data_IF_155843326490
#
_entry.id   IF_155843326490
#
_cell.length_a   1.000
_cell.length_b   1.000
_cell.length_c   1.000
_cell.angle_alpha   90.00
_cell.angle_beta   90.00
_cell.angle_gamma   90.00
#
_symmetry.space_group_name_H-M   'P 1'
#
loop_
_entity.id
_entity.type
_entity.pdbx_description
1 polymer ?
#
# COMPACT_ATOMS: atom_id res chain seq x y z
N UNK A 1 50.00 49.13 -19.67
CA UNK A 1 49.17 48.49 -18.60
C UNK A 1 47.84 47.44 -19.49
N UNK A 2 48.07 46.56 -19.65
CA UNK A 2 46.92 45.53 -19.54
C UNK A 2 46.41 44.91 -18.70
N UNK A 3 45.37 45.23 -18.24
CA UNK A 3 44.47 44.13 -17.33
C UNK A 3 43.70 42.94 -17.66
N UNK A 4 43.92 41.77 -16.56
CA UNK A 4 43.66 40.50 -16.87
C UNK A 4 42.47 40.27 -16.40
N UNK A 5 41.60 40.23 -16.93
CA UNK A 5 40.10 39.68 -16.80
C UNK A 5 40.39 38.03 -16.08
N UNK A 6 40.48 37.94 -14.90
CA UNK A 6 39.96 36.74 -14.53
C UNK A 6 38.42 36.15 -14.52
N UNK A 7 38.16 34.78 -15.40
CA UNK A 7 36.92 34.22 -16.01
C UNK A 7 36.88 33.30 -14.58
N UNK A 8 36.32 33.74 -13.57
CA UNK A 8 35.90 32.62 -13.04
C UNK A 8 34.72 31.30 -13.60
N UNK A 9 34.94 30.10 -13.38
CA UNK A 9 34.01 29.68 -14.39
C UNK A 9 33.30 28.51 -12.80
N UNK A 10 32.53 29.21 -12.35
CA UNK A 10 31.38 28.33 -11.39
C UNK A 10 31.14 26.62 -12.07
N UNK A 11 32.14 25.37 -11.87
CA UNK A 11 31.31 24.41 -11.78
C UNK A 11 30.04 23.97 -10.75
N UNK A 12 28.95 24.02 -11.40
CA UNK A 12 27.93 23.41 -10.91
C UNK A 12 27.81 21.80 -10.52
N UNK A 13 28.39 21.31 -9.72
CA UNK A 13 28.13 19.87 -9.83
C UNK A 13 26.92 19.21 -8.93
N UNK A 14 25.79 19.22 -9.64
CA UNK A 14 24.63 18.58 -9.63
C UNK A 14 24.87 17.30 -8.86
N UNK A 15 24.78 17.44 -7.78
CA UNK A 15 24.45 16.55 -6.67
C UNK A 15 23.87 15.04 -7.27
N UNK A 16 24.11 14.24 -7.59
CA UNK A 16 22.81 12.92 -7.65
C UNK A 16 22.22 12.21 -6.30
N UNK A 17 21.46 12.92 -6.16
CA UNK A 17 20.48 12.48 -4.89
C UNK A 17 19.49 11.54 -5.10
N UNK A 18 19.16 11.62 -6.01
CA UNK A 18 17.38 10.89 -6.74
C UNK A 18 17.53 9.49 -6.30
N UNK A 19 19.14 8.50 -6.49
CA UNK A 19 18.71 7.22 -6.38
C UNK A 19 18.76 6.66 -4.91
N UNK A 20 18.73 7.44 -3.71
CA UNK A 20 19.28 7.13 -2.37
C UNK A 20 17.59 7.41 -2.40
N UNK A 21 16.87 8.61 -2.52
CA UNK A 21 15.38 8.78 -2.00
C UNK A 21 14.58 7.86 -2.90
N UNK A 22 14.72 7.16 -3.83
CA UNK A 22 14.14 5.91 -4.01
C UNK A 22 13.65 4.86 -3.56
N UNK A 23 15.19 4.74 -3.37
CA UNK A 23 15.57 3.35 -2.52
C UNK A 23 14.85 3.22 -0.90
N UNK A 24 14.56 4.44 -0.17
CA UNK A 24 13.58 4.64 0.90
C UNK A 24 12.70 4.62 0.28
N UNK A 25 11.95 5.00 0.01
CA UNK A 25 10.75 5.32 -0.49
C UNK A 25 10.18 3.60 -0.73
N UNK A 26 11.15 3.20 -1.64
CA UNK A 26 10.41 1.55 -2.07
C UNK A 26 10.63 0.72 -0.42
N UNK A 27 12.00 1.06 0.42
CA UNK A 27 11.05 -0.02 1.52
C UNK A 27 10.39 0.85 2.64
N UNK A 28 10.26 1.75 2.66
CA UNK A 28 8.96 2.76 2.85
C UNK A 28 7.90 1.91 2.42
N UNK A 29 7.90 2.18 1.93
CA UNK A 29 5.97 1.37 0.96
C UNK A 29 6.04 0.02 1.54
N UNK A 30 7.42 -0.96 1.28
CA UNK A 30 7.39 -2.40 1.47
C UNK A 30 7.00 -2.48 3.37
N UNK A 31 7.14 -1.43 3.95
CA UNK A 31 7.14 -1.53 5.30
C UNK A 31 5.70 -0.96 5.73
N UNK A 32 5.15 -0.04 5.02
CA UNK A 32 4.00 -0.02 4.97
C UNK A 32 2.73 -0.91 4.61
N UNK A 33 3.23 -1.80 3.56
CA UNK A 33 2.28 -2.60 3.20
C UNK A 33 2.22 -3.65 4.37
N UNK A 34 3.18 -3.97 4.80
CA UNK A 34 3.31 -5.09 5.60
C UNK A 34 2.68 -4.40 6.64
N UNK A 35 2.84 -3.90 7.27
CA UNK A 35 2.57 -2.97 7.95
C UNK A 35 0.93 -3.19 9.08
N UNK A 36 0.20 -2.98 7.57
CA UNK A 36 -1.05 -2.40 7.15
C UNK A 36 -1.75 -3.86 7.55
N UNK A 37 -1.28 -4.77 6.98
CA UNK A 37 -1.94 -6.16 6.77
C UNK A 37 -1.93 -6.83 8.28
N UNK A 38 -0.59 -6.39 8.90
CA UNK A 38 -0.57 -6.61 10.37
C UNK A 38 -1.12 -6.13 11.51
N UNK A 39 -1.45 -4.82 10.88
CA UNK A 39 -2.69 -4.04 12.11
C UNK A 39 -3.64 -4.58 11.81
N UNK A 40 -4.48 -5.15 10.76
CA UNK A 40 -5.66 -6.06 10.65
C UNK A 40 -5.83 -7.16 11.09
N UNK A 41 -4.85 -7.83 11.42
CA UNK A 41 -4.58 -9.08 11.93
C UNK A 41 -4.87 -9.36 13.35
N UNK A 42 -4.19 -7.86 13.61
CA UNK A 42 -4.57 -7.69 15.86
C UNK A 42 -5.67 -6.91 16.11
N UNK A 43 -6.48 -6.26 14.90
CA UNK A 43 -7.72 -5.58 15.18
C UNK A 43 -7.40 -4.15 15.23
N UNK A 44 -6.04 -3.78 15.21
CA UNK A 44 -5.70 -2.08 15.01
C UNK A 44 -6.27 -1.45 13.75
N UNK A 45 -7.47 -0.96 13.92
CA UNK A 45 -8.62 -0.35 12.89
C UNK A 45 -7.87 0.94 13.08
N UNK A 46 -7.64 1.86 13.56
CA UNK A 46 -6.86 2.96 13.44
C UNK A 46 -5.83 3.01 12.24
N UNK A 47 -4.21 1.93 12.20
CA UNK A 47 -3.62 1.69 11.54
C UNK A 47 -3.87 1.51 10.61
N UNK A 48 -4.34 0.84 10.63
CA UNK A 48 -5.39 -0.17 8.95
C UNK A 48 -6.23 1.14 8.09
N UNK A 49 -6.82 1.74 8.60
CA UNK A 49 -7.56 2.68 8.15
C UNK A 49 -6.46 4.29 8.05
N UNK A 50 -6.08 4.22 8.44
CA UNK A 50 -4.77 5.29 8.60
C UNK A 50 -3.91 5.17 7.31
N UNK A 51 -3.80 3.85 6.30
CA UNK A 51 -3.36 3.98 5.68
C UNK A 51 -3.73 4.69 4.17
N UNK A 52 -5.05 4.20 4.52
CA UNK A 52 -5.91 4.37 3.33
C UNK A 52 -6.18 6.11 2.75
N UNK A 53 -6.95 6.33 1.59
CA UNK A 53 -7.29 7.78 1.11
C UNK A 53 -8.80 7.84 1.26
N UNK A 54 -9.38 8.64 1.30
CA UNK A 54 -10.75 8.98 1.90
C UNK A 54 -10.94 8.51 0.69
N UNK A 55 -11.06 8.85 -0.40
CA UNK A 55 -11.31 8.68 -2.08
C UNK A 55 -10.03 7.46 -2.60
N UNK A 56 -11.13 6.30 -2.58
CA UNK A 56 -10.19 5.43 -2.63
C UNK A 56 -11.03 3.96 -3.42
N UNK A 57 -11.15 3.65 -4.71
CA UNK A 57 -11.96 2.51 -4.91
C UNK A 57 -10.71 0.99 -5.28
N UNK A 58 -11.90 0.35 -5.13
CA UNK A 58 -11.74 -1.11 -4.95
C UNK A 58 -12.10 -2.25 -5.64
N UNK A 59 -11.23 -3.48 -6.16
CA UNK A 59 -12.05 -4.67 -6.72
C UNK A 59 -11.64 -5.47 -5.43
N UNK A 60 -12.97 -6.31 -4.54
CA UNK A 60 -12.52 -7.15 -3.98
C UNK A 60 -12.34 -8.71 -4.49
N UNK A 61 -12.14 -9.43 -3.39
CA UNK A 61 -11.89 -10.50 -3.91
C UNK A 61 -13.20 -11.31 -4.76
N UNK A 62 -14.21 -11.45 -4.39
CA UNK A 62 -15.36 -11.83 -4.91
C UNK A 62 -15.74 -12.06 -6.08
N UNK A 63 -15.09 -10.95 -6.85
CA UNK A 63 -15.50 -10.30 -8.07
C UNK A 63 -16.63 -9.46 -8.42
N UNK A 64 -17.03 -8.83 -7.40
CA UNK A 64 -17.72 -7.52 -7.58
C UNK A 64 -17.32 -6.56 -8.16
N UNK A 65 -18.48 -5.85 -8.69
CA UNK A 65 -18.01 -4.57 -9.25
C UNK A 65 -17.61 -3.43 -8.35
N UNK A 66 -16.77 -2.22 -8.74
CA UNK A 66 -16.00 -1.43 -8.24
C UNK A 66 -16.35 -0.31 -7.43
N UNK A 67 -16.10 -1.19 -6.19
CA UNK A 67 -16.58 -0.30 -4.51
C UNK A 67 -15.64 1.20 -4.86
N UNK A 68 -16.03 1.75 -4.53
CA UNK A 68 -15.61 3.37 -4.40
C UNK A 68 -16.15 3.85 -2.93
N UNK A 69 -14.86 4.26 -2.17
CA UNK A 69 -15.08 4.92 -1.03
C UNK A 69 -14.76 6.14 -1.12
N UNK A 70 -15.64 6.87 -0.21
CA UNK A 70 -15.55 8.37 0.15
C UNK A 70 -15.53 8.83 1.42
N UNK A 71 -15.33 7.99 2.19
CA UNK A 71 -15.36 7.63 3.51
C UNK A 71 -14.70 7.05 4.58
N UNK A 72 -13.50 7.31 4.82
CA UNK A 72 -12.78 6.53 5.64
C UNK A 72 -13.71 6.07 7.11
N UNK A 73 -14.57 7.00 7.64
CA UNK A 73 -15.14 6.46 8.68
C UNK A 73 -16.27 4.98 8.33
N UNK A 74 -16.65 5.23 7.29
CA UNK A 74 -17.78 4.05 6.66
C UNK A 74 -16.56 2.73 6.90
N UNK A 75 -15.65 3.01 6.34
CA UNK A 75 -14.43 1.68 6.07
C UNK A 75 -14.29 0.90 7.30
N UNK A 76 -14.12 2.08 8.12
CA UNK A 76 -13.89 1.84 10.03
C UNK A 76 -14.94 1.21 10.22
N UNK A 77 -16.00 1.50 10.40
CA UNK A 77 -17.32 0.70 11.05
C UNK A 77 -17.08 -0.63 10.08
N UNK A 78 -17.46 -0.85 9.20
CA UNK A 78 -17.27 -1.76 8.54
C UNK A 78 -16.11 -2.90 9.44
N UNK A 79 -14.77 -2.83 9.47
CA UNK A 79 -14.03 -3.09 10.04
C UNK A 79 -14.19 -3.59 11.07
N UNK A 80 -14.27 -2.51 12.26
CA UNK A 80 -15.19 -2.57 13.66
C UNK A 80 -16.10 -3.76 13.81
N UNK A 81 -17.19 -3.72 12.83
CA UNK A 81 -18.61 -4.71 12.94
C UNK A 81 -18.12 -6.10 12.46
N UNK A 82 -17.24 -6.28 11.89
CA UNK A 82 -16.70 -7.33 11.09
C UNK A 82 -15.79 -8.18 12.26
N UNK A 83 -14.73 -7.31 13.40
CA UNK A 83 -14.39 -8.09 14.46
C UNK A 83 -15.19 -8.10 15.66
N UNK A 84 -15.84 -7.34 15.84
CA UNK A 84 -16.64 -7.28 16.82
C UNK A 84 -17.83 -8.39 16.61
N UNK A 85 -18.37 -9.05 15.49
CA UNK A 85 -18.89 -9.98 15.49
C UNK A 85 -18.14 -11.52 15.24
N UNK A 86 -16.79 -11.38 15.82
CA UNK A 86 -16.01 -12.36 15.58
C UNK A 86 -15.05 -12.78 14.30
N UNK A 87 -15.26 -12.13 13.29
CA UNK A 87 -14.35 -12.38 12.49
C UNK A 87 -12.74 -12.29 12.69
N UNK A 88 -11.68 -13.20 12.60
CA UNK A 88 -10.01 -12.95 12.73
C UNK A 88 -9.62 -12.98 11.17
N UNK A 89 -8.26 -12.49 10.95
CA UNK A 89 -7.52 -12.11 10.08
C UNK A 89 -6.31 -13.17 10.29
N UNK A 90 -5.87 -13.59 9.66
CA UNK A 90 -4.05 -14.19 9.74
C UNK A 90 -3.73 -14.12 8.49
N UNK A 91 -3.31 -13.31 7.95
CA UNK A 91 -2.62 -12.38 6.50
C UNK A 91 -1.55 -12.27 6.44
N UNK A 92 -0.87 -12.28 5.79
CA UNK A 92 0.43 -12.29 4.93
C UNK A 92 0.60 -11.80 3.51
N UNK A 93 1.60 -10.98 3.67
CA UNK A 93 1.93 -10.35 2.17
C UNK A 93 3.24 -11.27 2.00
N UNK A 94 3.61 -11.47 0.71
CA UNK A 94 4.33 -12.26 0.30
C UNK A 94 4.63 -11.35 -1.07
N UNK A 95 6.08 -11.37 -1.85
CA UNK A 95 6.69 -11.28 -2.66
C UNK A 95 6.27 -9.59 -2.99
N UNK A 96 6.61 -9.07 -2.44
CA UNK A 96 5.85 -7.49 -2.63
C UNK A 96 7.23 -6.62 -3.44
N UNK A 97 6.68 -6.25 -4.13
CA UNK A 97 7.30 -5.58 -5.74
C UNK A 97 6.74 -3.94 -5.88
N UNK A 98 7.37 -3.27 -5.87
CA UNK A 98 7.32 -1.97 -5.64
C UNK A 98 7.73 -1.12 -7.05
N UNK A 99 7.33 -0.23 -7.52
CA UNK A 99 7.54 0.33 -9.15
C UNK A 99 6.95 1.88 -8.52
N UNK A 100 7.70 2.47 -8.92
CA UNK A 100 7.65 4.40 -8.33
C UNK A 100 7.90 4.86 -9.51
N UNK A 101 6.73 6.21 -10.02
CA UNK A 101 6.68 6.99 -11.07
C UNK A 101 6.44 8.29 -10.44
N UNK A 102 7.61 8.87 -10.08
CA UNK A 102 7.14 10.40 -9.50
C UNK A 102 6.30 10.06 -7.80
N UNK A 103 5.58 11.04 -7.96
CA UNK A 103 4.43 10.46 -6.34
C UNK A 103 2.96 9.45 -6.34
N UNK A 104 3.33 8.96 -7.53
CA UNK A 104 2.73 7.48 -7.25
C UNK A 104 3.38 6.09 -7.61
N UNK A 105 3.09 5.25 -7.02
CA UNK A 105 3.73 4.01 -6.59
C UNK A 105 2.04 2.54 -7.17
N UNK A 106 2.90 1.89 -8.02
CA UNK A 106 2.19 0.41 -7.84
C UNK A 106 3.23 -0.59 -7.28
N UNK A 107 2.55 -1.50 -6.58
CA UNK A 107 2.78 -2.11 -5.43
C UNK A 107 1.85 -3.55 -5.93
N UNK A 108 2.66 -4.72 -6.16
CA UNK A 108 2.31 -5.63 -6.41
C UNK A 108 2.79 -7.41 -5.62
N UNK A 109 1.71 -7.79 -5.23
CA UNK A 109 2.15 -8.44 -4.26
C UNK A 109 1.08 -9.95 -3.88
N UNK A 110 1.39 -10.85 -3.32
CA UNK A 110 0.38 -12.21 -2.72
C UNK A 110 -0.31 -11.79 -1.34
N UNK A 111 -1.13 -12.43 -1.09
CA UNK A 111 -1.94 -12.06 0.29
C UNK A 111 -2.01 -13.90 0.43
N UNK A 112 -1.50 -13.87 1.44
CA UNK A 112 -1.36 -15.69 2.16
C UNK A 112 -1.67 -15.87 3.47
N UNK A 113 -2.43 -16.78 3.57
CA UNK A 113 -3.03 -17.23 5.25
C UNK A 113 -4.32 -17.52 5.29
N UNK A 114 -5.37 -17.37 6.38
CA UNK A 114 -6.18 -18.04 6.48
C UNK A 114 -6.81 -16.31 7.14
N UNK A 115 -8.64 -16.76 7.09
CA UNK A 115 -9.72 -15.60 7.83
C UNK A 115 -10.45 -16.51 8.49
N UNK A 116 -11.04 -16.53 9.65
CA UNK A 116 -11.99 -17.12 10.32
C UNK A 116 -13.26 -16.53 10.79
N UNK A 117 -14.46 -16.76 10.12
CA UNK A 117 -15.56 -16.47 9.99
C UNK A 117 -16.73 -16.45 11.95
N UNK A 118 -16.98 -16.01 12.14
CA UNK A 118 -18.07 -15.99 13.24
C UNK A 118 -18.04 -16.96 13.61
N UNK A 119 -18.51 -17.74 12.74
CA UNK A 119 -19.29 -19.24 13.26
C UNK A 119 -17.98 -20.19 13.21
N UNK A 120 -16.57 -19.50 13.16
CA UNK A 120 -15.02 -20.27 14.21
C UNK A 120 -15.15 -20.86 12.74
N UNK A 121 -15.37 -20.92 11.31
CA UNK A 121 -15.24 -21.79 10.16
C UNK A 121 -13.75 -21.29 9.83
N UNK A 122 -12.69 -21.94 9.62
CA UNK A 122 -11.57 -21.04 9.21
C UNK A 122 -11.24 -21.62 7.85
N UNK A 123 -11.15 -20.17 6.47
CA UNK A 123 -11.02 -20.52 5.37
C UNK A 123 -9.28 -20.30 5.01
N UNK A 124 -8.64 -20.68 4.20
CA UNK A 124 -7.51 -20.66 3.51
C UNK A 124 -7.42 -19.26 2.69
N UNK A 125 -7.10 -18.18 2.47
CA UNK A 125 -6.31 -17.00 1.54
C UNK A 125 -5.03 -17.54 0.76
N UNK A 126 -5.32 -17.11 -0.51
CA UNK A 126 -4.48 -17.22 -1.39
C UNK A 126 -4.95 -16.39 -2.40
N UNK A 127 -4.26 -15.08 -2.96
CA UNK A 127 -5.05 -13.84 -3.57
C UNK A 127 -3.43 -13.45 -3.80
N UNK A 128 -4.04 -12.88 -5.29
CA UNK A 128 -2.89 -11.71 -6.10
C UNK A 128 -3.59 -10.45 -5.63
N UNK A 129 -2.51 -9.74 -5.15
CA UNK A 129 -2.99 -8.12 -5.06
C UNK A 129 -1.94 -7.16 -5.89
N UNK A 130 -2.96 -6.12 -6.78
CA UNK A 130 -2.10 -4.30 -7.07
C UNK A 130 -2.93 -3.52 -6.29
N UNK A 131 -1.58 -2.68 -5.50
CA UNK A 131 -2.32 -1.32 -5.17
C UNK A 131 -1.69 -0.16 -5.52
N UNK A 132 -2.20 0.60 -5.97
CA UNK A 132 -1.56 1.78 -6.71
C UNK A 132 -2.28 3.10 -5.52
N UNK A 133 -0.90 3.95 -4.76
CA UNK A 133 -0.39 4.59 -3.89
C UNK A 133 -0.17 5.58 -4.62
N UNK A 134 -0.71 6.91 -3.65
CA UNK A 134 0.39 8.60 -3.85
C UNK A 134 1.07 8.49 -2.98
N UNK A 135 1.85 9.54 -3.01
CA UNK A 135 2.63 10.24 -2.21
C UNK A 135 1.64 11.98 -1.72
N UNK A 136 1.15 11.77 -0.73
CA UNK A 136 0.44 12.90 -0.32
C UNK A 136 0.99 13.74 1.05
N UNK A 137 1.51 14.78 0.96
CA UNK A 137 1.98 15.33 1.96
C UNK A 137 3.30 14.72 3.03
N UNK A 138 3.63 13.87 2.16
CA UNK A 138 5.07 13.19 2.28
C UNK A 138 5.28 11.97 3.14
N UNK A 139 3.90 11.36 2.85
CA UNK A 139 3.34 10.20 3.35
C UNK A 139 2.86 9.11 2.21
N UNK A 140 3.04 7.89 1.76
CA UNK A 140 2.41 6.75 0.99
C UNK A 140 1.15 6.58 1.46
N UNK A 141 -0.08 6.66 0.57
CA UNK A 141 -1.49 6.49 0.74
C UNK A 141 -2.17 5.67 -0.29
N UNK A 142 -2.72 4.59 -0.12
CA UNK A 142 -3.54 4.00 -0.99
C UNK A 142 -4.33 4.46 -1.50
N UNK A 143 -5.05 4.47 -2.92
CA UNK A 143 -6.06 5.42 -3.64
C UNK A 143 -6.34 4.15 -4.33
N UNK A 144 -5.82 3.15 -4.74
CA UNK A 144 -6.79 1.92 -5.32
C UNK A 144 -6.20 0.80 -5.02
N UNK A 145 -6.92 -0.31 -4.99
CA UNK A 145 -6.69 -1.62 -5.07
C UNK A 145 -7.30 -2.73 -5.80
N UNK A 146 -6.71 -4.13 -6.03
CA UNK A 146 -7.26 -5.06 -6.77
C UNK A 146 -7.26 -6.22 -6.11
N UNK A 147 -7.88 -7.10 -5.25
CA UNK A 147 -7.58 -8.09 -5.10
C UNK A 147 -8.29 -9.17 -5.72
N UNK A 148 -7.78 -10.31 -6.10
CA UNK A 148 -8.44 -11.42 -7.17
C UNK A 148 -8.06 -12.82 -6.52
N UNK A 149 -8.55 -13.89 -6.39
CA UNK A 149 -8.40 -15.26 -6.03
C UNK A 149 -7.18 -15.76 -7.39
N UNK A 150 -5.68 -16.60 -6.25
CA UNK A 150 -4.98 -17.25 -6.79
C UNK A 150 -5.46 -18.18 -7.27
N UNK A 151 -5.66 -18.75 -8.73
CA UNK A 151 -5.91 -19.79 -9.32
C UNK A 151 -4.84 -20.48 -9.75
N UNK A 152 -4.56 -22.25 -9.68
CA UNK A 152 -3.70 -22.69 -10.47
C UNK A 152 -3.89 -22.68 -11.54
N UNK A 153 -2.66 -22.64 -12.30
CA UNK A 153 -2.54 -22.50 -13.56
C UNK A 153 -3.10 -23.69 -14.26
N UNK A 154 -4.51 -23.94 -15.34
CA UNK A 154 -4.99 -24.81 -16.14
C UNK A 154 -3.78 -25.74 -17.54
#
# INVERSE_FOLDING_TARGET
MRQLTAVTVALFVSSFLVPAVLADDISDIKALEQGHYAARNRGDVATWIGYHMAERDSFGPGGARLTKSTSLEAERKSLEAQLAAGTKYNHRLTDIEVRIFGNTAICTSYITGSSTSPDGMVRPVSMRRTAVLIKDNGKWKEVHDHISPLVPAQ
#
